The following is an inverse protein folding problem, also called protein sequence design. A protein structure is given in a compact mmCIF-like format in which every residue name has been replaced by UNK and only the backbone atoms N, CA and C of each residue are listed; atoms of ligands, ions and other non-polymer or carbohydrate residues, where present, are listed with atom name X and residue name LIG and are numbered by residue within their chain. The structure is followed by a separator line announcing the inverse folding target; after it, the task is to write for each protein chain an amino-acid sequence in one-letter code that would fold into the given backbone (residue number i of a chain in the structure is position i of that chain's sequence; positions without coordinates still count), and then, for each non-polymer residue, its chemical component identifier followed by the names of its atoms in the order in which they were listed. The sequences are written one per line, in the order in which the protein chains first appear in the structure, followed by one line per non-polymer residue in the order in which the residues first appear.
data_IF_835691827303
#
_entry.id   IF_835691827303
#
_cell.length_a   1.000
_cell.length_b   1.000
_cell.length_c   1.000
_cell.angle_alpha   90.00
_cell.angle_beta   90.00
_cell.angle_gamma   90.00
#
_symmetry.space_group_name_H-M   'P 1'
#
loop_
_entity.id
_entity.type
_entity.pdbx_description
1 polymer ?
#
# COMPACT_ATOMS: atom_id res chain seq x y z
N UNK A 1 -2.61 15.22 -4.30
CA UNK A 1 -1.76 14.12 -3.56
C UNK A 1 -0.21 14.58 -3.42
N UNK A 2 0.17 14.88 -2.89
CA UNK A 2 1.78 14.75 -2.72
C UNK A 2 2.06 13.33 -2.91
N UNK A 3 2.67 13.32 -3.84
CA UNK A 3 3.42 11.41 -4.45
C UNK A 3 4.71 11.86 -4.51
N UNK A 4 5.35 12.91 -4.34
CA UNK A 4 6.91 13.09 -4.51
C UNK A 4 7.58 12.02 -3.24
N UNK A 5 8.52 11.57 -4.02
CA UNK A 5 9.21 10.43 -2.97
C UNK A 5 8.47 9.24 -2.59
N UNK A 6 7.39 8.48 -3.29
CA UNK A 6 6.99 7.23 -3.01
C UNK A 6 7.77 5.63 -3.70
N UNK A 7 8.63 6.12 -4.94
CA UNK A 7 9.44 5.08 -5.53
C UNK A 7 10.42 5.70 -4.76
N UNK A 8 11.03 6.71 -4.64
CA UNK A 8 12.59 6.98 -4.13
C UNK A 8 12.37 6.34 -2.50
N UNK A 9 11.44 6.38 -1.48
CA UNK A 9 11.57 5.64 -0.40
C UNK A 9 11.66 4.14 -0.58
N UNK A 10 10.61 3.18 -1.41
CA UNK A 10 10.32 2.01 -1.78
C UNK A 10 11.41 1.39 -2.12
N UNK A 11 11.76 2.19 -3.29
CA UNK A 11 12.86 1.22 -3.84
C UNK A 11 14.21 0.59 -2.68
N UNK A 12 14.79 1.77 -2.49
CA UNK A 12 15.29 0.87 -1.55
C UNK A 12 15.22 0.30 -0.52
N UNK A 13 13.91 0.10 0.36
CA UNK A 13 13.39 -0.77 0.96
C UNK A 13 13.17 -1.72 0.40
N UNK A 14 13.14 -2.21 -0.88
CA UNK A 14 13.07 -3.37 -1.70
C UNK A 14 14.29 -3.81 -1.90
N UNK A 15 14.93 -3.32 -2.05
CA UNK A 15 16.60 -3.28 -2.45
C UNK A 15 16.73 -4.83 -1.16
N UNK A 16 16.73 -3.34 0.33
CA UNK A 16 17.54 -4.44 1.33
C UNK A 16 16.62 -5.31 1.76
N UNK A 17 15.52 -5.54 1.38
CA UNK A 17 14.67 -7.20 1.30
C UNK A 17 14.81 -7.82 0.43
N UNK A 18 15.22 -7.92 -1.17
CA UNK A 18 15.55 -8.62 -1.66
C UNK A 18 17.50 -9.06 -1.83
N UNK A 19 18.15 -8.13 -1.05
CA UNK A 19 19.51 -8.28 -1.43
C UNK A 19 20.01 -8.77 -0.07
N UNK A 20 19.56 -8.86 1.39
CA UNK A 20 20.05 -9.13 2.39
C UNK A 20 20.02 -10.72 2.82
N UNK A 21 20.96 -11.32 2.67
CA UNK A 21 20.74 -12.70 2.95
C UNK A 21 20.51 -12.95 4.32
N UNK A 22 20.06 -14.57 4.53
CA UNK A 22 19.66 -14.96 6.09
C UNK A 22 18.58 -13.54 6.73
N UNK A 23 17.43 -13.44 6.22
CA UNK A 23 16.70 -12.57 7.11
C UNK A 23 16.07 -12.85 8.40
N UNK A 24 16.66 -12.68 9.10
CA UNK A 24 15.82 -12.83 10.63
C UNK A 24 14.32 -12.44 10.91
N UNK A 25 13.44 -13.34 11.48
CA UNK A 25 12.38 -12.81 11.89
C UNK A 25 12.37 -11.49 12.42
N UNK A 26 13.63 -10.85 13.32
CA UNK A 26 13.53 -9.43 13.60
C UNK A 26 14.07 -8.28 12.55
N UNK A 27 14.88 -8.27 11.76
CA UNK A 27 14.82 -8.08 10.48
C UNK A 27 13.27 -7.81 9.52
N UNK A 28 13.25 -8.25 9.07
CA UNK A 28 11.88 -8.64 8.81
C UNK A 28 10.96 -7.45 9.63
N UNK A 29 10.33 -7.83 10.93
CA UNK A 29 9.60 -7.23 11.42
C UNK A 29 9.98 -5.78 11.51
N UNK A 30 11.61 -4.93 11.36
CA UNK A 30 12.09 -4.20 11.55
C UNK A 30 11.39 -3.25 9.90
N UNK A 31 11.58 -3.82 8.95
CA UNK A 31 11.46 -3.77 7.51
C UNK A 31 9.79 -3.14 7.49
N UNK A 32 9.17 -4.05 7.79
CA UNK A 32 7.85 -3.69 7.86
C UNK A 32 7.36 -2.34 8.67
N UNK A 33 8.05 -2.34 10.04
CA UNK A 33 7.67 -1.27 10.75
C UNK A 33 8.18 0.00 10.29
N UNK A 34 8.99 -0.05 8.98
CA UNK A 34 10.02 0.99 8.30
C UNK A 34 8.52 1.48 7.76
N UNK A 35 8.47 0.70 6.39
CA UNK A 35 7.50 0.71 5.28
C UNK A 35 5.85 0.88 6.14
N UNK A 36 5.40 0.65 6.88
CA UNK A 36 4.26 1.23 7.70
C UNK A 36 4.38 2.61 8.15
N UNK A 37 5.40 2.78 8.63
CA UNK A 37 5.72 4.22 9.54
C UNK A 37 5.83 5.20 7.77
N UNK A 38 6.41 5.10 7.03
CA UNK A 38 6.67 5.74 5.49
C UNK A 38 4.43 5.31 4.97
N UNK A 39 3.94 5.00 5.50
CA UNK A 39 2.68 4.59 4.44
C UNK A 39 1.64 5.53 5.68
N UNK A 40 1.98 5.52 7.24
CA UNK A 40 1.19 6.53 7.82
C UNK A 40 1.64 7.81 7.80
N UNK A 41 3.09 8.11 7.46
CA UNK A 41 3.30 9.46 7.24
C UNK A 41 2.49 10.22 5.43
N UNK A 42 2.60 9.48 4.86
CA UNK A 42 1.84 9.31 3.75
C UNK A 42 0.53 9.50 3.72
N UNK A 43 -0.14 8.72 4.64
CA UNK A 43 -1.58 9.05 4.81
C UNK A 43 -2.08 10.43 5.59
N UNK A 44 -1.20 10.54 6.94
CA UNK A 44 -1.04 12.09 7.53
C UNK A 44 -0.80 13.11 6.29
N UNK A 45 0.38 13.19 5.42
CA UNK A 45 0.40 13.99 4.50
C UNK A 45 -0.43 14.56 3.66
N UNK A 46 -1.30 13.55 3.41
CA UNK A 46 -2.66 13.24 2.63
C UNK A 46 -4.11 13.30 3.14
N UNK A 47 -4.26 13.55 4.38
CA UNK A 47 -5.21 13.58 4.60
C UNK A 47 -6.03 14.73 4.56
N UNK A 48 -7.25 14.73 4.91
CA UNK A 48 -8.01 16.27 4.46
C UNK A 48 -7.72 17.04 5.20
N UNK A 49 -7.64 18.43 4.50
CA UNK A 49 -7.27 19.69 4.89
C UNK A 49 -8.01 20.28 6.17
N UNK A 50 -9.87 19.67 6.05
CA UNK A 50 -10.51 20.54 7.41
C UNK A 50 -10.65 19.81 8.24
N UNK A 51 -9.73 18.57 8.81
CA UNK A 51 -10.03 17.25 9.36
C UNK A 51 -8.63 18.33 10.22
N UNK A 52 -8.32 18.28 11.78
CA UNK A 52 -7.83 18.71 12.94
C UNK A 52 -6.89 17.61 13.57
N UNK A 53 -6.02 17.85 13.94
CA UNK A 53 -5.36 16.07 14.60
C UNK A 53 -4.76 16.99 15.47
N UNK A 54 -4.96 16.61 16.81
CA UNK A 54 -4.00 16.87 17.82
C UNK A 54 -2.83 15.86 18.10
N UNK A 55 -2.09 16.43 18.92
CA UNK A 55 -0.81 14.95 18.81
C UNK A 55 -1.25 13.95 19.15
N UNK A 56 -2.04 13.83 20.38
CA UNK A 56 -2.22 12.52 20.83
C UNK A 56 -3.07 11.92 19.78
N UNK A 57 -3.99 12.75 19.12
CA UNK A 57 -4.90 11.74 18.13
C UNK A 57 -3.86 11.36 16.85
N UNK A 58 -2.71 11.97 16.58
CA UNK A 58 -1.86 11.74 15.99
C UNK A 58 -0.99 10.51 16.33
N UNK A 59 -0.68 10.25 17.46
CA UNK A 59 -0.23 9.40 18.14
C UNK A 59 -0.74 7.91 18.34
N UNK A 60 -2.24 7.98 18.67
CA UNK A 60 -2.91 7.11 18.74
C UNK A 60 -3.10 6.14 17.03
N UNK A 61 -3.22 7.52 16.14
CA UNK A 61 -3.33 6.77 14.91
C UNK A 61 -2.83 6.44 14.40
N UNK A 62 -1.25 6.60 14.72
CA UNK A 62 0.30 6.28 14.04
C UNK A 62 0.01 4.81 14.89
N UNK A 63 0.17 4.61 16.10
CA UNK A 63 0.47 3.23 16.84
C UNK A 63 -0.45 2.24 16.46
N UNK A 64 -1.44 3.02 16.29
CA UNK A 64 -2.92 1.42 16.20
C UNK A 64 -2.47 1.47 14.79
N UNK A 65 -2.50 2.38 13.89
CA UNK A 65 -2.09 1.71 12.24
C UNK A 65 -0.60 1.44 12.25
N UNK A 66 0.07 1.33 12.93
CA UNK A 66 1.50 0.37 12.34
C UNK A 66 1.52 -0.72 13.18
N UNK A 67 1.03 -0.81 14.37
CA UNK A 67 0.92 -1.86 15.12
C UNK A 67 0.23 -3.34 14.42
N UNK A 68 -1.09 -2.84 13.76
CA UNK A 68 -2.05 -3.39 13.28
C UNK A 68 -1.90 -3.99 12.06
N UNK A 69 -1.05 -2.55 10.80
CA UNK A 69 -0.37 -3.25 9.54
C UNK A 69 0.73 -4.22 9.97
N UNK A 70 1.50 -3.76 10.58
CA UNK A 70 2.92 -4.62 11.18
C UNK A 70 2.10 -5.67 10.94
N UNK A 71 1.51 -6.08 12.04
CA UNK A 71 0.79 -7.14 12.81
C UNK A 71 -0.18 -8.17 11.49
N UNK A 72 -0.59 -7.86 10.90
CA UNK A 72 -1.04 -8.32 9.84
C UNK A 72 0.07 -9.02 8.54
N UNK A 73 0.70 -7.93 8.21
CA UNK A 73 1.38 -8.38 7.56
C UNK A 73 2.83 -9.37 8.06
N UNK A 74 3.24 -10.02 9.20
CA UNK A 74 3.97 -11.11 9.62
C UNK A 74 2.89 -12.06 9.62
N UNK A 75 1.50 -11.96 10.49
CA UNK A 75 0.80 -12.89 10.49
C UNK A 75 0.30 -13.48 9.13
N UNK A 76 0.42 -12.67 8.04
CA UNK A 76 0.04 -13.26 6.66
C UNK A 76 1.12 -14.09 6.17
N UNK A 77 2.00 -13.17 6.70
CA UNK A 77 3.68 -14.16 5.94
C UNK A 77 3.97 -15.24 6.61
N UNK A 78 3.47 -15.77 7.83
CA UNK A 78 3.80 -17.12 8.49
C UNK A 78 2.56 -17.90 8.09
N UNK A 79 1.09 -17.76 7.88
CA UNK A 79 0.48 -18.73 7.16
C UNK A 79 0.75 -18.84 5.97
N UNK A 80 1.23 -18.22 5.24
CA UNK A 80 1.53 -18.07 3.94
C UNK A 80 2.88 -19.37 3.47
N UNK A 81 3.77 -19.39 4.62
CA UNK A 81 4.65 -19.99 4.43
C UNK A 81 4.72 -21.49 4.14
N UNK A 82 3.61 -21.96 4.83
CA UNK A 82 3.20 -23.34 5.01
C UNK A 82 2.18 -23.82 3.70
N UNK A 83 1.42 -23.27 3.08
CA UNK A 83 1.14 -22.99 1.67
C UNK A 83 1.97 -23.14 1.00
N UNK A 84 2.30 -22.09 0.77
CA UNK A 84 3.34 -21.89 -0.39
C UNK A 84 4.42 -23.28 -0.35
N UNK A 85 4.97 -23.69 0.32
CA UNK A 85 5.84 -25.37 0.28
C UNK A 85 4.90 -26.20 0.00
N UNK A 86 3.77 -26.17 -0.80
CA UNK A 86 2.89 -27.15 -1.55
C UNK A 86 3.62 -27.12 -3.25
N UNK A 87 3.66 -25.39 -3.17
CA UNK A 87 3.29 -25.42 -4.89
C UNK A 87 4.43 -25.08 -5.26
N UNK A 88 5.04 -25.28 -6.83
CA UNK A 88 6.00 -25.58 -7.56
C UNK A 88 6.07 -24.73 -8.88
N UNK A 89 7.29 -24.18 -9.24
CA UNK A 89 7.35 -23.56 -10.39
C UNK A 89 6.74 -22.29 -10.81
N UNK A 90 5.85 -21.98 -11.91
CA UNK A 90 4.93 -20.63 -12.37
C UNK A 90 3.69 -20.44 -11.09
N UNK A 91 3.13 -21.47 -11.03
CA UNK A 91 1.98 -21.74 -9.63
C UNK A 91 2.87 -21.27 -8.69
N UNK A 92 3.89 -20.95 -7.94
CA UNK A 92 4.41 -20.94 -6.65
C UNK A 92 4.78 -19.55 -6.89
N UNK A 93 4.85 -18.80 -8.01
CA UNK A 93 5.44 -17.46 -8.34
C UNK A 93 4.02 -16.74 -8.10
N UNK A 94 2.76 -17.24 -8.94
CA UNK A 94 1.76 -16.53 -9.03
C UNK A 94 1.13 -16.42 -7.24
N UNK A 95 0.74 -17.69 -6.91
CA UNK A 95 0.26 -17.66 -5.76
C UNK A 95 1.19 -16.44 -4.61
N UNK A 96 2.55 -16.75 -4.51
CA UNK A 96 3.27 -15.83 -3.71
C UNK A 96 2.88 -14.63 -4.26
N UNK A 97 3.13 -14.30 -5.22
CA UNK A 97 2.23 -12.68 -5.76
C UNK A 97 1.04 -12.48 -5.49
N UNK A 98 0.06 -13.50 -5.35
CA UNK A 98 -1.27 -13.21 -4.64
C UNK A 98 -1.48 -12.87 -3.64
N UNK A 99 -0.51 -14.35 -2.80
CA UNK A 99 -0.70 -14.18 -1.21
C UNK A 99 -0.38 -12.69 -0.79
N UNK A 100 1.10 -12.11 -0.95
CA UNK A 100 1.73 -10.50 -1.00
C UNK A 100 1.05 -9.36 -1.04
N UNK A 101 -0.07 -9.60 -2.19
CA UNK A 101 -1.09 -8.72 -2.53
C UNK A 101 -2.16 -8.47 -1.62
N UNK A 102 -2.94 -9.96 -1.03
CA UNK A 102 -3.71 -9.92 0.31
C UNK A 102 -3.43 -9.54 1.24
N UNK A 103 -2.11 -9.39 1.31
CA UNK A 103 -1.26 -9.18 3.10
C UNK A 103 -0.97 -7.41 2.71
N UNK A 104 -0.60 -7.07 1.74
CA UNK A 104 -0.43 -5.38 1.26
C UNK A 104 -1.18 -4.42 1.55
N UNK A 105 -2.36 -5.24 0.98
CA UNK A 105 -3.75 -4.59 0.31
C UNK A 105 -4.36 -4.32 1.71
N UNK A 106 -4.74 -5.60 2.93
CA UNK A 106 -4.98 -5.51 3.52
C UNK A 106 -4.41 -4.64 4.98
N UNK A 107 -3.03 -4.53 5.21
CA UNK A 107 -2.28 -3.89 5.87
C UNK A 107 -2.26 -2.08 5.17
N UNK A 108 -2.31 -1.82 4.39
CA UNK A 108 -2.57 -0.54 3.87
C UNK A 108 -3.93 0.17 3.87
N UNK A 109 -4.61 -0.86 3.60
CA UNK A 109 -6.11 -0.48 3.81
C UNK A 109 -5.99 -0.13 5.48
N UNK A 110 -5.83 -0.77 6.29
CA UNK A 110 -5.63 -0.86 7.61
C UNK A 110 -5.23 0.71 8.30
N UNK A 111 -3.94 0.49 7.51
CA UNK A 111 -3.23 1.82 8.00
C UNK A 111 -3.73 2.98 7.69
N UNK A 112 -4.22 3.10 6.29
CA UNK A 112 -5.20 4.51 5.85
C UNK A 112 -6.02 4.67 6.63
N UNK A 113 -7.11 3.49 7.61
CA UNK A 113 -8.47 3.92 8.10
C UNK A 113 -7.99 4.00 9.46
N UNK A 114 -7.01 3.65 10.03
CA UNK A 114 -6.48 4.12 11.44
C UNK A 114 -6.12 5.66 11.30
N UNK A 115 -5.21 5.89 10.54
CA UNK A 115 -4.30 7.34 10.26
C UNK A 115 -5.69 8.28 9.88
N UNK A 116 -6.68 7.38 9.54
CA UNK A 116 -7.68 8.99 9.57
C UNK A 116 -9.42 8.69 9.40
N UNK A 117 -9.36 7.48 10.96
CA UNK A 117 -10.42 7.45 11.19
C UNK A 117 -10.86 8.72 12.48
N UNK A 118 -10.27 9.91 12.35
CA UNK A 118 -11.45 11.41 12.41
C UNK A 118 -11.79 11.63 11.40
N UNK A 119 -11.68 11.06 10.25
CA UNK A 119 -12.91 11.38 8.65
C UNK A 119 -14.40 10.48 8.96
N UNK A 120 -13.45 9.67 9.18
CA UNK A 120 -14.98 8.39 10.02
C UNK A 120 -16.06 9.10 10.80
N UNK A 121 -15.68 9.88 12.15
CA UNK A 121 -16.19 10.35 13.20
C UNK A 121 -17.06 11.62 13.01
N UNK A 122 -16.20 12.37 12.63
CA UNK A 122 -16.09 13.79 12.89
C UNK A 122 -16.66 14.55 11.63
N UNK A 123 -16.56 13.25 10.02
CA UNK A 123 -16.40 13.77 8.48
C UNK A 123 -16.03 14.78 7.97
N UNK A 124 -15.94 15.23 7.04
CA UNK A 124 -15.32 16.26 6.38
C UNK A 124 -16.07 17.48 5.64
N UNK A 125 -15.45 18.88 6.08
CA UNK A 125 -16.35 19.62 4.74
C UNK A 125 -16.89 19.52 3.68
N UNK A 126 -17.91 20.00 3.79
CA UNK A 126 -18.28 19.47 2.24
C UNK A 126 -18.93 21.25 1.64
N UNK A 127 -18.66 21.36 0.66
CA UNK A 127 -19.25 22.69 -0.21
C UNK A 127 -19.58 22.87 -1.07
N UNK A 128 -20.27 23.82 -2.06
CA UNK A 128 -21.12 23.79 -3.06
C UNK A 128 -20.25 23.69 -4.21
N UNK A 129 -20.66 23.44 -5.61
CA UNK A 129 -20.13 22.94 -6.57
C UNK A 129 -18.85 24.11 -7.39
N UNK A 130 -19.32 25.11 -6.83
CA UNK A 130 -18.28 26.41 -7.19
C UNK A 130 -17.17 27.03 -5.76
N UNK A 131 -17.11 26.00 -4.69
CA UNK A 131 -16.70 25.66 -3.47
C UNK A 131 -16.89 27.17 -2.63
N UNK A 132 -17.33 27.78 -2.93
CA UNK A 132 -17.91 28.67 -2.25
C UNK A 132 -18.33 29.42 -0.99
N UNK A 133 -19.76 28.07 -0.73
CA UNK A 133 -20.57 28.14 0.54
C UNK A 133 -20.29 26.91 0.96
N UNK A 134 -19.95 26.82 2.56
CA UNK A 134 -19.58 25.57 2.87
C UNK A 134 -20.90 24.84 3.86
N UNK A 135 -21.18 23.52 3.35
CA UNK A 135 -22.39 23.53 4.19
C UNK A 135 -22.05 22.68 5.70
N UNK A 136 -21.21 22.66 5.85
CA UNK A 136 -20.72 22.14 7.55
C UNK A 136 -19.96 20.91 7.19
N UNK A 137 -19.91 20.23 8.18
CA UNK A 137 -19.29 18.61 7.96
C UNK A 137 -19.89 17.26 7.84
N UNK A 138 -19.59 16.33 6.88
CA UNK A 138 -20.88 15.56 6.56
C UNK A 138 -20.08 13.75 7.06
N UNK A 139 -20.54 13.13 7.63
CA UNK A 139 -19.80 11.97 8.06
C UNK A 139 -19.75 11.10 6.56
N UNK A 140 -20.94 11.03 6.08
CA UNK A 140 -21.38 10.30 4.87
C UNK A 140 -19.98 10.64 3.50
N UNK A 141 -19.78 12.11 3.90
CA UNK A 141 -18.62 12.44 2.64
C UNK A 141 -17.13 11.77 3.50
N UNK A 142 -17.40 11.58 4.50
CA UNK A 142 -16.21 11.00 5.38
C UNK A 142 -15.96 9.67 5.35
N UNK A 143 -16.73 8.89 4.63
CA UNK A 143 -16.86 7.53 5.03
C UNK A 143 -16.46 7.43 3.42
N UNK A 144 -17.22 7.87 2.41
CA UNK A 144 -16.90 7.70 1.01
C UNK A 144 -15.31 7.90 0.48
N UNK A 145 -15.31 9.09 1.17
CA UNK A 145 -13.72 9.61 1.17
C UNK A 145 -12.19 8.92 1.29
N UNK A 146 -13.02 8.08 2.42
CA UNK A 146 -12.07 7.05 3.15
C UNK A 146 -11.81 5.64 2.15
N UNK A 147 -13.32 5.07 2.22
CA UNK A 147 -13.66 4.41 1.56
C UNK A 147 -12.60 3.89 -0.07
N UNK A 148 -12.96 4.96 -0.99
CA UNK A 148 -12.25 5.08 -2.08
C UNK A 148 -11.08 4.86 -1.99
N UNK A 149 -10.45 6.35 -0.53
CA UNK A 149 -8.79 6.15 -0.91
C UNK A 149 -8.48 4.21 0.15
N UNK A 150 -9.03 4.00 0.32
CA UNK A 150 -8.55 2.57 1.20
C UNK A 150 -8.80 1.46 0.05
N UNK A 151 -9.46 1.71 -0.55
CA UNK A 151 -10.07 0.77 -1.72
C UNK A 151 -8.80 0.92 -2.82
N UNK A 152 -8.44 2.22 -3.15
CA UNK A 152 -6.94 2.72 -3.68
C UNK A 152 -5.78 1.46 -3.32
N UNK A 153 -5.67 1.61 -2.24
CA UNK A 153 -4.72 0.21 -1.63
C UNK A 153 -4.54 -0.74 -1.72
N UNK A 154 -5.99 -1.54 -1.95
CA UNK A 154 -6.19 -2.60 -2.76
C UNK A 154 -5.05 -2.67 -4.21
N UNK A 155 -5.97 -1.66 -4.92
CA UNK A 155 -4.93 -1.62 -6.68
C UNK A 155 -3.73 -1.48 -6.39
N UNK A 156 -3.31 -0.34 -5.60
CA UNK A 156 -1.92 0.05 -5.72
C UNK A 156 -0.59 -1.30 -6.13
N UNK A 157 -0.84 -1.96 -4.89
CA UNK A 157 0.23 -3.16 -4.61
C UNK A 157 -0.53 -4.14 -6.18
N UNK A 158 -1.34 -4.30 -6.83
CA UNK A 158 -1.42 -5.35 -8.00
C UNK A 158 -0.11 -5.03 -9.02
N UNK A 159 -0.25 -3.80 -9.62
CA UNK A 159 0.79 -4.17 -10.83
C UNK A 159 2.40 -4.35 -10.14
N UNK A 160 2.41 -3.72 -8.98
CA UNK A 160 3.69 -4.14 -8.20
C UNK A 160 4.13 -5.11 -7.85
N UNK A 161 3.42 -6.49 -7.82
CA UNK A 161 3.36 -8.06 -7.37
C UNK A 161 3.29 -8.96 -8.59
N UNK A 162 2.05 -8.18 -9.20
CA UNK A 162 1.53 -9.33 -10.29
C UNK A 162 2.48 -8.75 -11.86
N UNK A 163 3.44 -7.60 -11.75
CA UNK A 163 3.77 -7.43 -13.35
C UNK A 163 5.25 -7.95 -13.46
N UNK A 164 6.07 -8.02 -12.34
CA UNK A 164 7.46 -8.87 -12.33
C UNK A 164 6.76 -10.29 -11.82
N UNK A 165 5.82 -10.55 -11.04
CA UNK A 165 5.36 -12.32 -11.50
C UNK A 165 5.35 -12.70 -12.92
N UNK A 166 4.50 -12.18 -13.45
CA UNK A 166 3.75 -12.44 -14.86
C UNK A 166 5.19 -12.30 -15.68
N UNK A 167 5.96 -11.18 -15.87
CA UNK A 167 7.12 -10.99 -16.59
C UNK A 167 8.18 -12.34 -16.40
N UNK A 168 8.71 -12.39 -15.07
CA UNK A 168 9.46 -13.66 -14.73
C UNK A 168 9.08 -14.78 -15.14
N UNK A 169 7.48 -15.27 -14.92
CA UNK A 169 6.92 -16.72 -15.72
C UNK A 169 6.99 -16.82 -17.69
N UNK A 170 6.84 -15.81 -18.11
CA UNK A 170 7.21 -15.38 -19.46
C UNK A 170 8.04 -15.57 -19.68
N UNK A 171 9.94 -14.37 -19.23
CA UNK A 171 10.94 -14.82 -19.43
C UNK A 171 10.92 -16.50 -19.63
N UNK A 172 11.17 -17.16 -18.05
CA UNK A 172 11.21 -18.39 -17.96
C UNK A 172 10.71 -19.28 -18.98
N UNK A 173 9.68 -18.88 -19.67
CA UNK A 173 9.02 -20.04 -20.74
C UNK A 173 10.00 -19.80 -21.84
N UNK A 174 10.49 -18.72 -22.11
CA UNK A 174 11.19 -18.31 -24.06
C UNK A 174 12.76 -18.95 -23.10
N UNK A 175 13.25 -18.95 -22.42
CA UNK A 175 14.91 -19.16 -21.93
C UNK A 175 15.61 -17.61 -21.46
N UNK A 176 14.93 -16.52 -21.82
CA UNK A 176 15.59 -15.53 -21.74
C UNK A 176 15.84 -14.50 -20.03
N UNK A 177 14.92 -15.60 -19.11
CA UNK A 177 15.29 -15.34 -17.28
C UNK A 177 16.71 -15.68 -16.86
N UNK A 178 17.51 -14.38 -16.63
CA UNK A 178 19.08 -14.27 -16.13
C UNK A 178 18.95 -15.73 -15.10
N UNK A 179 19.96 -16.67 -15.52
CA UNK A 179 20.45 -17.60 -14.84
C UNK A 179 21.43 -17.53 -13.70
N UNK A 180 21.56 -15.99 -13.50
CA UNK A 180 22.54 -15.36 -12.36
C UNK A 180 22.13 -15.24 -11.41
N UNK A 181 21.97 -15.10 -10.16
CA UNK A 181 21.12 -14.90 -9.21
C UNK A 181 21.00 -13.17 -9.12
N UNK A 182 22.48 -12.54 -9.07
CA UNK A 182 22.52 -11.50 -8.74
C UNK A 182 21.44 -10.75 -10.09
N UNK A 183 22.08 -10.76 -10.89
CA UNK A 183 21.11 -10.51 -12.06
C UNK A 183 19.98 -10.62 -12.40
N UNK A 184 19.31 -12.29 -11.83
CA UNK A 184 18.08 -12.39 -11.76
C UNK A 184 17.14 -11.28 -10.45
N UNK A 185 17.50 -11.04 -8.99
CA UNK A 185 17.71 -9.76 -8.50
C UNK A 185 17.16 -8.58 -8.85
N UNK A 186 18.51 -7.79 -9.89
CA UNK A 186 18.19 -6.56 -10.85
C UNK A 186 17.38 -6.44 -10.98
N UNK A 187 17.17 -7.82 -12.23
CA UNK A 187 16.05 -7.37 -13.23
C UNK A 187 14.36 -7.29 -12.52
N UNK A 188 14.28 -8.59 -11.16
CA UNK A 188 13.42 -8.13 -10.89
C UNK A 188 13.29 -6.77 -10.02
N UNK A 189 13.95 -6.20 -9.18
CA UNK A 189 14.03 -4.90 -8.57
C UNK A 189 13.86 -3.60 -9.59
N UNK A 190 14.20 -3.97 -11.05
CA UNK A 190 14.07 -3.15 -12.14
C UNK A 190 12.55 -3.02 -12.37
N UNK A 191 12.31 -4.30 -12.43
CA UNK A 191 10.37 -4.45 -13.09
C UNK A 191 9.97 -3.61 -11.61
N UNK A 192 10.13 -4.20 -10.42
CA UNK A 192 9.50 -3.51 -9.33
C UNK A 192 9.17 -1.85 -9.25
N UNK A 193 10.72 -1.29 -9.67
CA UNK A 193 10.74 0.34 -9.44
C UNK A 193 9.90 0.86 -10.40
N UNK A 194 9.91 0.13 -11.83
CA UNK A 194 8.59 0.72 -12.87
C UNK A 194 7.33 0.33 -12.58
N UNK A 195 7.29 -0.83 -11.52
CA UNK A 195 5.58 -0.78 -11.55
C UNK A 195 5.25 -0.05 -10.49
N UNK A 196 6.21 0.54 -9.75
CA UNK A 196 5.73 1.65 -8.80
C UNK A 196 6.02 2.72 -9.51
N UNK A 197 6.46 2.86 -10.86
CA UNK A 197 6.17 4.67 -10.55
C UNK A 197 5.11 4.35 -11.32
N UNK A 198 4.44 3.43 -12.20
CA UNK A 198 2.95 3.49 -12.77
C UNK A 198 1.90 3.04 -12.27
N UNK A 199 2.25 2.15 -10.64
CA UNK A 199 1.25 1.70 -9.76
C UNK A 199 0.09 3.14 -9.11
N UNK A 200 1.07 4.06 -8.62
CA UNK A 200 0.74 5.09 -7.65
C UNK A 200 0.04 5.94 -8.09
N UNK A 201 0.63 6.61 -9.70
CA UNK A 201 -0.82 7.76 -9.90
C UNK A 201 -1.92 7.11 -11.11
N UNK A 202 -1.38 5.53 -10.98
CA UNK A 202 -2.64 5.02 -11.79
C UNK A 202 -4.07 4.22 -10.83
N UNK A 203 -3.35 4.38 -9.47
CA UNK A 203 -4.36 3.97 -8.45
C UNK A 203 -5.14 4.96 -8.34
N UNK A 204 -4.31 6.06 -8.41
CA UNK A 204 -5.26 7.49 -7.74
C UNK A 204 -6.03 7.85 -8.98
N UNK A 205 -5.67 8.12 -10.17
CA UNK A 205 -6.73 8.53 -10.94
C UNK A 205 -7.96 7.38 -11.26
N UNK A 206 -8.28 6.36 -10.73
CA UNK A 206 -9.41 5.44 -10.58
C UNK A 206 -10.36 5.54 -9.89
N UNK A 207 -10.25 7.21 -8.65
CA UNK A 207 -11.09 8.09 -8.31
C UNK A 207 -11.01 9.28 -8.77
N UNK A 208 -12.06 10.26 -8.87
CA UNK A 208 -12.23 11.69 -8.92
C UNK A 208 -11.65 11.95 -7.30
N UNK A 209 -10.71 13.06 -7.97
CA UNK A 209 -10.86 14.23 -6.86
C UNK A 209 -11.86 14.92 -5.94
N UNK A 210 -12.56 15.07 -7.06
CA UNK A 210 -14.25 15.61 -6.02
C UNK A 210 -15.41 14.97 -6.15
N UNK A 211 -15.87 14.53 -5.14
CA UNK A 211 -17.14 13.56 -5.88
C UNK A 211 -18.47 14.27 -5.27
N UNK A 212 -19.53 14.17 -5.82
CA UNK A 212 -21.12 14.86 -5.73
C UNK A 212 -21.80 13.74 -4.46
N UNK A 213 -21.92 14.37 -3.71
CA UNK A 213 -22.90 13.87 -2.52
C UNK A 213 -24.37 14.18 -3.08
N UNK A 214 -25.05 13.13 -3.28
CA UNK A 214 -26.80 13.57 -3.34
C UNK A 214 -27.19 13.97 -2.20
N UNK A 215 -28.21 15.49 -2.11
CA UNK A 215 -28.63 15.38 -0.83
C UNK A 215 -30.15 14.72 -0.95
N UNK A 216 -30.25 13.52 0.42
CA UNK A 216 -31.22 12.44 0.87
C UNK A 216 -32.08 13.31 1.40
#
# INVERSE_FOLDING_TARGET
MRLSGFVVFNAPLVFAMMFTPNQTPAFNAFMQWVNQTYNAGMNYGNRNASSEYSTTDLARGYSAAVVTSVGIALVSRTLMAKQLATFKGPKLILMNAFLNWVAAALAGFANCSLMRQKELFEGIKVFNQDGSVCYGKSVEAGKSALLQTGLSRFILPLPVLFFPALTNIALLKIGLWPRNSTMAKLMELALCVLSLSVALPGSVALFKQQSMLTRE
#
